data_IF_980559509699
#
_entry.id   IF_980559509699
#
_cell.length_a   1.000
_cell.length_b   1.000
_cell.length_c   1.000
_cell.angle_alpha   90.00
_cell.angle_beta   90.00
_cell.angle_gamma   90.00
#
_symmetry.space_group_name_H-M   'P 1'
#
loop_
_entity.id
_entity.type
_entity.pdbx_description
1 polymer ?
#
# COMPACT_ATOMS: atom_id res chain seq x y z
N UNK A 1 9.86 -2.53 -8.69
CA UNK A 1 9.41 -1.10 -7.34
C UNK A 1 9.40 0.17 -8.07
N UNK A 2 9.89 -0.08 -9.32
CA UNK A 2 8.71 1.19 -10.26
C UNK A 2 7.11 0.82 -10.20
N UNK A 3 6.71 -0.86 -10.37
CA UNK A 3 5.55 -0.58 -10.52
C UNK A 3 4.48 -0.41 -8.85
N UNK A 4 5.29 -0.56 -8.02
CA UNK A 4 4.72 -0.53 -6.50
C UNK A 4 4.43 1.09 -6.40
N UNK A 5 5.30 1.49 -6.64
CA UNK A 5 5.16 3.56 -6.29
C UNK A 5 4.17 3.60 -7.57
N UNK A 6 4.11 3.35 -8.71
CA UNK A 6 2.84 3.76 -9.58
C UNK A 6 1.39 3.32 -8.92
N UNK A 7 1.14 1.69 -8.46
CA UNK A 7 -0.06 1.48 -8.26
C UNK A 7 -0.66 2.51 -6.60
N UNK A 8 0.35 2.48 -5.99
CA UNK A 8 0.41 3.98 -4.54
C UNK A 8 0.15 5.11 -5.14
N UNK A 9 0.98 5.15 -6.45
CA UNK A 9 0.32 6.73 -6.64
C UNK A 9 -1.41 6.79 -7.57
N UNK A 10 -1.45 5.93 -7.67
CA UNK A 10 -2.85 5.68 -8.75
C UNK A 10 -3.77 5.86 -7.36
N UNK A 11 -3.59 5.17 -6.07
CA UNK A 11 -4.60 4.46 -5.38
C UNK A 11 -4.76 6.10 -4.79
N UNK A 12 -3.41 6.62 -4.11
CA UNK A 12 -3.28 8.13 -3.85
C UNK A 12 -3.58 9.08 -4.35
N UNK A 13 -4.22 9.19 -5.57
CA UNK A 13 -5.16 10.63 -6.93
C UNK A 13 -6.13 9.94 -6.94
N UNK A 14 -6.91 8.49 -6.62
CA UNK A 14 -7.91 7.96 -6.36
C UNK A 14 -8.50 8.45 -5.33
N UNK A 15 -7.81 8.54 -3.94
CA UNK A 15 -8.34 8.95 -2.78
C UNK A 15 -8.74 10.43 -2.75
N UNK A 16 -7.83 11.51 -2.98
CA UNK A 16 -7.96 12.66 -3.28
C UNK A 16 -8.97 12.94 -4.35
N UNK A 17 -9.01 12.72 -5.49
CA UNK A 17 -9.63 12.89 -6.10
C UNK A 17 -11.65 12.70 -5.03
N UNK A 18 -11.96 11.73 -4.90
CA UNK A 18 -13.18 11.38 -3.64
C UNK A 18 -13.15 12.23 -2.63
N UNK A 19 -11.73 12.68 -2.17
CA UNK A 19 -11.71 13.86 -1.19
C UNK A 19 -12.52 14.79 -1.41
N UNK A 20 -11.96 15.79 -2.48
CA UNK A 20 -11.98 16.47 -3.66
C UNK A 20 -13.86 16.41 -3.86
N UNK A 21 -14.49 15.98 -4.33
CA UNK A 21 -15.69 15.63 -4.55
C UNK A 21 -16.69 15.79 -3.32
N UNK A 22 -16.31 14.89 -2.26
CA UNK A 22 -17.10 15.00 -0.81
C UNK A 22 -17.04 16.44 -0.24
N UNK A 23 -15.68 17.24 -0.54
CA UNK A 23 -15.91 18.59 0.05
C UNK A 23 -16.66 19.34 -0.91
N UNK A 24 -16.92 18.79 -2.04
CA UNK A 24 -17.75 20.26 -3.11
C UNK A 24 -19.28 19.88 -2.68
N UNK A 25 -19.65 18.58 -1.92
CA UNK A 25 -21.06 18.08 -1.31
C UNK A 25 -20.93 18.26 -0.03
N UNK A 26 -20.31 18.61 0.89
CA UNK A 26 -19.79 18.80 1.98
C UNK A 26 -21.08 18.82 3.01
N UNK A 27 -21.74 19.97 2.85
CA UNK A 27 -23.02 21.07 3.41
C UNK A 27 -24.31 20.93 2.32
N UNK A 28 -24.29 19.96 1.75
CA UNK A 28 -25.45 19.06 0.74
C UNK A 28 -26.27 17.94 1.70
N UNK A 29 -25.63 17.51 2.69
CA UNK A 29 -25.72 16.27 3.86
C UNK A 29 -27.11 16.21 4.01
N UNK A 30 -27.84 17.17 3.97
CA UNK A 30 -29.28 17.05 4.00
C UNK A 30 -30.01 16.16 3.32
N UNK A 31 -29.57 16.30 1.90
CA UNK A 31 -30.04 15.68 0.63
C UNK A 31 -29.87 14.11 0.55
N UNK A 32 -30.58 13.13 1.13
CA UNK A 32 -30.63 11.84 1.20
C UNK A 32 -29.63 11.05 -0.02
N UNK A 33 -30.01 11.54 -1.05
CA UNK A 33 -28.99 10.86 -2.07
C UNK A 33 -27.55 11.28 -2.13
N UNK A 34 -27.50 12.37 -1.86
CA UNK A 34 -26.35 13.17 -1.57
C UNK A 34 -25.15 12.54 -0.34
N UNK A 35 -26.12 12.58 0.93
CA UNK A 35 -25.42 12.19 1.94
C UNK A 35 -25.13 10.26 2.11
N UNK A 36 -25.92 9.68 0.96
CA UNK A 36 -25.69 8.37 0.61
C UNK A 36 -24.16 8.16 -0.11
N UNK A 37 -24.07 9.16 -1.13
CA UNK A 37 -22.74 9.46 -1.70
C UNK A 37 -21.90 9.68 -1.08
N UNK A 38 -21.91 10.36 0.09
CA UNK A 38 -20.54 10.81 0.76
C UNK A 38 -20.33 9.82 1.55
N UNK A 39 -21.01 9.36 2.38
CA UNK A 39 -21.08 7.87 3.13
C UNK A 39 -20.12 7.03 2.45
N UNK A 40 -19.97 6.45 1.09
CA UNK A 40 -19.59 6.02 0.40
C UNK A 40 -18.38 6.29 0.19
N UNK A 41 -18.45 7.63 -0.41
CA UNK A 41 -16.99 8.71 -0.85
C UNK A 41 -15.80 8.23 0.75
N UNK A 42 -16.47 8.31 1.68
CA UNK A 42 -16.07 8.56 3.05
C UNK A 42 -15.26 6.85 3.23
N UNK A 43 -16.47 5.73 3.39
CA UNK A 43 -15.89 4.37 3.51
C UNK A 43 -14.77 3.66 2.74
N UNK A 44 -14.95 4.32 1.27
CA UNK A 44 -13.75 4.22 0.58
C UNK A 44 -12.46 4.41 0.42
N UNK A 45 -12.44 6.05 1.03
CA UNK A 45 -11.41 7.13 1.33
C UNK A 45 -10.73 6.33 2.75
N UNK A 46 -11.44 5.79 3.45
CA UNK A 46 -10.72 5.47 4.92
C UNK A 46 -10.43 3.76 4.44
N UNK A 47 -11.23 3.02 3.45
CA UNK A 47 -10.58 1.72 3.54
C UNK A 47 -8.80 1.56 3.02
N UNK A 48 -8.80 2.88 2.23
CA UNK A 48 -7.75 2.48 0.67
C UNK A 48 -6.67 3.41 2.26
N UNK A 49 -7.00 4.63 2.80
CA UNK A 49 -5.94 5.56 3.57
C UNK A 49 -5.55 4.21 4.44
N UNK A 50 -6.21 3.39 5.22
CA UNK A 50 -5.51 2.25 5.92
C UNK A 50 -4.83 1.54 5.82
N UNK A 51 -4.98 1.32 4.26
CA UNK A 51 -4.12 0.40 3.42
C UNK A 51 -2.61 0.88 3.35
N UNK A 52 -2.73 1.99 2.79
CA UNK A 52 -1.93 3.19 2.59
C UNK A 52 -0.69 2.86 3.73
N UNK A 53 -1.48 3.51 5.11
CA UNK A 53 -0.94 3.52 6.31
C UNK A 53 -0.14 2.55 6.63
N UNK A 54 -0.73 1.07 6.34
CA UNK A 54 -0.19 -0.37 7.23
C UNK A 54 0.64 -0.77 6.31
N UNK A 55 0.90 -0.32 4.84
CA UNK A 55 2.34 -0.49 3.44
C UNK A 55 3.28 0.14 4.12
N UNK A 56 3.08 1.49 4.34
CA UNK A 56 4.35 2.43 4.85
C UNK A 56 4.38 2.13 5.76
N UNK A 57 3.96 1.63 7.12
CA UNK A 57 4.46 1.63 7.90
C UNK A 57 5.57 0.23 7.97
N UNK A 58 5.26 -0.66 7.06
CA UNK A 58 5.76 -2.19 6.98
C UNK A 58 6.92 -1.62 6.02
N UNK A 59 6.89 -0.84 5.56
CA UNK A 59 7.91 -0.37 4.53
C UNK A 59 9.40 0.19 5.44
N UNK A 60 8.99 1.07 6.31
CA UNK A 60 9.62 2.14 7.30
C UNK A 60 10.58 1.14 8.07
N UNK A 61 9.72 -0.41 8.44
CA UNK A 61 10.30 -1.37 8.82
C UNK A 61 11.03 -2.11 8.61
N UNK A 62 11.05 -2.45 7.24
CA UNK A 62 11.70 -3.18 6.18
C UNK A 62 12.83 -2.22 5.91
N UNK A 63 12.64 -0.56 6.06
CA UNK A 63 13.85 -0.22 5.79
C UNK A 63 15.12 -0.19 7.17
N UNK A 64 14.26 -0.14 8.68
CA UNK A 64 14.89 -0.08 9.61
C UNK A 64 15.92 -0.80 9.97
N UNK A 65 15.04 -2.47 9.45
CA UNK A 65 16.09 -3.80 9.76
C UNK A 65 16.85 -3.91 8.87
N UNK A 66 16.78 -3.33 7.85
CA UNK A 66 17.75 -3.23 6.42
C UNK A 66 18.96 -2.22 7.33
N UNK A 67 18.68 -1.25 7.70
CA UNK A 67 19.64 -0.57 8.22
C UNK A 67 20.30 -0.56 9.17
N UNK A 68 19.67 -1.41 9.93
CA UNK A 68 20.49 -2.37 11.14
C UNK A 68 21.30 -3.25 11.02
N UNK A 69 20.92 -4.13 10.28
CA UNK A 69 22.00 -5.04 9.97
C UNK A 69 22.50 -5.66 8.27
N UNK A 70 22.64 -5.16 7.15
CA UNK A 70 22.40 -4.88 6.00
C UNK A 70 22.94 -6.21 5.60
N UNK A 71 23.94 -6.90 6.41
CA UNK A 71 24.65 -7.88 5.70
C UNK A 71 23.87 -9.33 6.35
N UNK A 72 23.43 -9.39 7.61
CA UNK A 72 22.30 -10.23 7.89
C UNK A 72 21.35 -10.48 6.49
N UNK A 73 20.66 -9.80 5.97
CA UNK A 73 19.62 -9.53 4.82
C UNK A 73 20.41 -9.75 3.66
N UNK A 74 21.95 -9.51 3.24
CA UNK A 74 22.65 -10.06 2.21
C UNK A 74 22.81 -11.39 2.24
N UNK A 75 23.15 -12.07 3.71
CA UNK A 75 23.22 -13.17 3.93
C UNK A 75 22.17 -14.20 3.93
N UNK A 76 20.89 -13.84 4.41
CA UNK A 76 19.83 -14.70 4.31
C UNK A 76 18.97 -15.02 2.73
N UNK A 77 18.72 -13.56 2.26
CA UNK A 77 19.08 -13.81 0.85
C UNK A 77 19.96 -14.81 0.01
N UNK A 78 21.58 -14.67 0.32
CA UNK A 78 22.36 -15.46 -0.46
C UNK A 78 22.08 -16.86 -0.46
N UNK A 79 21.69 -17.54 0.75
CA UNK A 79 21.39 -18.54 1.44
C UNK A 79 19.85 -19.56 0.62
N UNK A 80 19.26 -18.43 0.57
CA UNK A 80 17.66 -18.72 -0.11
C UNK A 80 17.93 -19.52 -1.40
N UNK A 81 19.10 -18.21 -2.34
CA UNK A 81 18.96 -18.18 -3.53
C UNK A 81 19.84 -19.34 -3.89
N UNK A 82 20.69 -19.98 -2.74
CA UNK A 82 21.57 -21.17 -3.06
C UNK A 82 20.88 -22.27 -2.91
N UNK A 83 19.82 -22.75 -2.00
CA UNK A 83 19.14 -23.51 -1.14
C UNK A 83 18.04 -23.65 -2.74
N UNK A 84 17.57 -22.48 -3.29
CA UNK A 84 16.41 -23.14 -4.52
C UNK A 84 16.90 -23.83 -5.51
N UNK A 85 18.52 -22.93 -6.25
CA UNK A 85 19.32 -23.83 -7.02
C UNK A 85 19.64 -24.96 -6.81
N UNK A 86 19.96 -25.14 -5.32
CA UNK A 86 20.20 -26.67 -4.81
C UNK A 86 18.84 -27.43 -5.14
N UNK A 87 17.87 -27.37 -5.24
CA UNK A 87 16.35 -27.70 -5.77
C UNK A 87 16.34 -28.05 -7.09
N UNK A 88 16.40 -27.07 -7.73
CA UNK A 88 16.38 -27.01 -9.64
C UNK A 88 17.62 -28.06 -10.15
N UNK A 89 18.78 -27.83 -9.65
CA UNK A 89 19.72 -29.14 -9.38
C UNK A 89 19.30 -30.44 -9.21
N UNK A 90 18.29 -30.97 -8.07
CA UNK A 90 18.11 -32.04 -8.10
C UNK A 90 17.22 -32.77 -8.33
N UNK A 91 15.83 -31.62 -8.92
CA UNK A 91 15.15 -32.44 -10.09
C UNK A 91 15.50 -32.43 -11.37
N UNK A 92 16.94 -32.47 -11.90
CA UNK A 92 17.40 -32.48 -12.84
C UNK A 92 17.52 -34.19 -13.58
#
# INVERSE_FOLDING_TARGET
>A
MEDIFKDLSDCLNTIINLLKDFDLTKDDYKKPGIRANQIKMLSIAKIIGNKVLSDMEKLNSDIDEYLSNPEETIFKKLIHDAVNLQNDLWEL
#
